data_IF_492171548198
#
_entry.id   IF_492171548198
#
_cell.length_a   1.000
_cell.length_b   1.000
_cell.length_c   1.000
_cell.angle_alpha   90.00
_cell.angle_beta   90.00
_cell.angle_gamma   90.00
#
_symmetry.space_group_name_H-M   'P 1'
#
loop_
_entity.id
_entity.type
_entity.pdbx_description
1 polymer ?
#
# COMPACT_ATOMS: atom_id res chain seq x y z
N UNK A 1 -27.62 7.60 -22.71
CA UNK A 1 -27.87 8.87 -21.58
C UNK A 1 -28.60 10.21 -22.05
N UNK A 2 -28.95 10.44 -21.52
CA UNK A 2 -29.98 11.51 -21.25
C UNK A 2 -29.07 12.94 -21.44
N UNK A 3 -29.52 13.82 -21.99
CA UNK A 3 -28.76 15.52 -21.87
C UNK A 3 -29.02 15.60 -20.69
N UNK A 4 -28.11 16.37 -19.70
CA UNK A 4 -28.84 17.29 -18.28
C UNK A 4 -27.79 18.73 -18.68
N UNK A 5 -28.49 20.08 -18.71
CA UNK A 5 -27.59 20.71 -18.37
C UNK A 5 -28.06 21.12 -17.12
N UNK A 6 -26.58 22.04 -16.37
CA UNK A 6 -26.89 22.94 -15.19
C UNK A 6 -27.22 24.36 -15.35
N UNK A 7 -27.08 24.96 -14.71
CA UNK A 7 -27.76 26.42 -14.03
C UNK A 7 -26.39 27.27 -14.79
N UNK A 8 -26.35 28.22 -15.66
CA UNK A 8 -25.21 29.39 -15.79
C UNK A 8 -25.29 29.94 -14.35
N UNK A 9 -23.12 29.66 -13.93
CA UNK A 9 -22.34 30.34 -12.97
C UNK A 9 -23.05 29.52 -11.68
N UNK A 10 -22.94 28.13 -11.98
CA UNK A 10 -23.25 27.29 -10.96
C UNK A 10 -22.13 26.64 -10.51
N UNK A 11 -21.46 26.85 -10.23
CA UNK A 11 -19.99 26.07 -9.60
C UNK A 11 -19.54 24.95 -8.93
N UNK A 12 -20.74 24.40 -8.44
CA UNK A 12 -20.94 23.14 -7.91
C UNK A 12 -21.01 22.05 -8.84
N UNK A 13 -21.93 22.05 -10.25
CA UNK A 13 -22.57 20.94 -10.58
C UNK A 13 -20.81 20.64 -11.27
N UNK A 14 -19.58 21.37 -11.73
CA UNK A 14 -18.11 21.08 -12.71
C UNK A 14 -17.28 21.12 -11.64
N UNK A 15 -17.63 21.08 -10.10
CA UNK A 15 -16.37 20.40 -9.47
C UNK A 15 -15.53 19.31 -9.66
N UNK A 16 -16.04 18.09 -10.22
CA UNK A 16 -15.42 17.59 -10.45
C UNK A 16 -14.40 16.79 -11.68
N UNK A 17 -15.32 18.25 -12.77
CA UNK A 17 -14.27 18.02 -13.40
C UNK A 17 -12.90 19.41 -13.13
N UNK A 18 -13.36 20.23 -12.85
CA UNK A 18 -12.47 21.28 -12.10
C UNK A 18 -11.47 20.51 -11.54
N UNK A 19 -11.59 19.76 -10.36
CA UNK A 19 -10.79 18.85 -9.47
C UNK A 19 -9.66 18.02 -10.41
N UNK A 20 -10.22 17.02 -11.68
CA UNK A 20 -9.33 16.92 -12.56
C UNK A 20 -8.83 17.72 -13.25
N UNK A 21 -8.72 18.50 -13.69
CA UNK A 21 -8.27 19.64 -14.44
C UNK A 21 -6.56 20.02 -13.38
N UNK A 22 -7.39 20.51 -12.13
CA UNK A 22 -5.95 20.98 -11.25
C UNK A 22 -5.06 19.57 -11.13
N UNK A 23 -5.57 18.58 -10.92
CA UNK A 23 -5.08 17.22 -11.31
C UNK A 23 -3.68 16.65 -12.39
N UNK A 24 -4.28 17.37 -13.65
CA UNK A 24 -3.74 16.71 -14.93
C UNK A 24 -2.90 18.13 -14.73
N UNK A 25 -2.99 19.67 -14.62
CA UNK A 25 -2.09 20.42 -14.67
C UNK A 25 -1.15 20.08 -13.74
N UNK A 26 -1.49 20.20 -12.77
CA UNK A 26 -0.23 19.76 -11.59
C UNK A 26 0.34 19.02 -11.71
N UNK A 27 0.28 17.18 -12.19
CA UNK A 27 0.76 16.31 -12.43
C UNK A 27 1.68 15.80 -13.42
N UNK A 28 0.76 16.41 -14.59
CA UNK A 28 1.19 16.23 -15.91
C UNK A 28 2.18 17.29 -16.58
N UNK A 29 1.17 19.05 -16.83
CA UNK A 29 1.62 19.63 -17.85
C UNK A 29 2.57 20.32 -16.98
N UNK A 30 2.12 20.33 -15.80
CA UNK A 30 3.46 21.63 -15.29
C UNK A 30 4.70 20.95 -14.86
N UNK A 31 4.91 19.95 -14.49
CA UNK A 31 6.01 18.99 -14.44
C UNK A 31 6.48 18.84 -15.75
N UNK A 32 5.95 18.41 -16.34
CA UNK A 32 6.43 17.87 -18.24
C UNK A 32 6.44 18.91 -19.46
N UNK A 33 6.08 20.35 -18.83
CA UNK A 33 6.34 21.41 -19.70
C UNK A 33 6.73 21.08 -21.22
N UNK A 34 5.97 20.73 -22.31
CA UNK A 34 5.81 20.18 -23.42
C UNK A 34 5.83 21.56 -24.19
N UNK A 35 6.83 21.24 -25.23
CA UNK A 35 7.15 22.52 -26.38
C UNK A 35 6.87 22.55 -26.91
N UNK A 36 6.10 20.80 -27.80
CA UNK A 36 5.59 21.13 -29.02
C UNK A 36 3.98 20.29 -28.81
N UNK A 37 3.27 20.27 -29.70
CA UNK A 37 2.18 19.78 -29.58
C UNK A 37 2.22 17.89 -29.47
N UNK A 38 3.03 17.29 -30.10
CA UNK A 38 3.22 16.07 -30.20
C UNK A 38 3.64 15.87 -28.47
N UNK A 39 4.49 16.17 -28.18
CA UNK A 39 4.78 15.59 -26.40
C UNK A 39 3.48 16.21 -25.76
N UNK A 40 2.74 17.20 -26.16
CA UNK A 40 2.10 17.44 -25.51
C UNK A 40 1.30 16.35 -25.25
N UNK A 41 0.28 15.93 -26.35
CA UNK A 41 -0.37 14.52 -27.23
C UNK A 41 0.32 13.73 -25.89
N UNK A 42 1.73 13.28 -26.20
CA UNK A 42 2.60 12.25 -25.37
C UNK A 42 2.22 12.04 -24.08
N UNK A 43 2.33 12.92 -23.24
CA UNK A 43 2.56 13.20 -22.21
C UNK A 43 1.41 13.22 -21.64
N UNK A 44 0.02 13.92 -22.25
CA UNK A 44 -1.12 13.57 -21.62
C UNK A 44 -1.84 12.17 -21.66
N UNK A 45 -1.63 11.19 -22.86
CA UNK A 45 -1.38 9.94 -22.50
C UNK A 45 -0.88 9.30 -21.94
N UNK A 46 0.21 9.29 -21.99
CA UNK A 46 1.05 8.53 -20.92
C UNK A 46 0.37 8.74 -19.43
N UNK A 47 -0.18 10.04 -19.22
CA UNK A 47 -0.65 10.48 -17.49
C UNK A 47 -2.06 9.66 -17.71
N UNK A 48 -2.92 9.73 -18.29
CA UNK A 48 -4.80 9.06 -18.51
C UNK A 48 -4.40 7.67 -18.60
N UNK A 49 -3.52 7.19 -19.26
CA UNK A 49 -3.11 5.73 -18.56
C UNK A 49 -2.92 5.05 -17.46
N UNK A 50 -1.59 6.04 -16.89
CA UNK A 50 -1.75 5.41 -15.69
C UNK A 50 -2.71 6.10 -14.57
N UNK A 51 -3.33 6.97 -14.78
CA UNK A 51 -4.36 7.17 -13.77
C UNK A 51 -5.47 6.73 -13.61
N UNK A 52 -6.29 5.92 -15.29
CA UNK A 52 -7.24 5.14 -15.50
C UNK A 52 -6.94 3.67 -15.47
N UNK A 53 -5.59 3.36 -14.98
CA UNK A 53 -5.47 2.12 -15.23
C UNK A 53 -4.83 1.81 -13.79
N UNK A 54 -3.86 2.44 -12.94
CA UNK A 54 -2.99 2.04 -12.47
C UNK A 54 -3.16 2.82 -10.73
N UNK A 55 -3.87 4.14 -11.39
CA UNK A 55 -3.94 4.52 -10.21
C UNK A 55 -4.95 4.22 -9.22
N UNK A 56 -4.49 3.74 -7.82
CA UNK A 56 -5.77 3.37 -6.89
C UNK A 56 -6.45 4.92 -6.12
N UNK A 57 -7.56 4.93 -6.12
CA UNK A 57 -8.42 5.98 -5.61
C UNK A 57 -9.31 5.72 -3.99
N UNK A 58 -8.50 6.18 -3.28
CA UNK A 58 -9.54 6.32 -2.19
C UNK A 58 -10.82 6.21 -2.33
N UNK A 59 -11.07 7.18 -2.97
CA UNK A 59 -13.04 7.69 -2.58
C UNK A 59 -13.74 6.80 -3.68
N UNK A 60 -12.99 5.67 -4.09
CA UNK A 60 -13.73 4.29 -4.82
C UNK A 60 -13.31 3.10 -4.61
N UNK A 61 -12.99 3.19 -3.04
CA UNK A 61 -12.38 2.04 -2.25
C UNK A 61 -10.90 1.29 -2.64
N UNK A 62 -9.73 2.39 -3.17
CA UNK A 62 -8.91 2.05 -3.54
C UNK A 62 -9.06 0.96 -4.80
N UNK A 63 -9.92 1.01 -5.85
CA UNK A 63 -9.92 0.68 -7.03
C UNK A 63 -9.52 1.56 -8.38
N UNK A 64 -9.26 1.22 -9.35
CA UNK A 64 -8.81 1.96 -10.27
C UNK A 64 -9.73 2.61 -11.11
N UNK A 65 -10.15 3.72 -11.82
CA UNK A 65 -11.23 4.34 -12.39
C UNK A 65 -11.77 3.18 -13.77
N UNK A 66 -10.58 2.62 -14.16
CA UNK A 66 -10.73 1.69 -15.32
C UNK A 66 -11.54 0.44 -14.91
N UNK A 67 -11.41 0.28 -13.38
CA UNK A 67 -12.01 -1.34 -12.79
C UNK A 67 -13.31 -0.82 -12.07
N UNK A 68 -13.90 0.48 -11.77
CA UNK A 68 -14.96 0.91 -11.64
C UNK A 68 -15.80 0.84 -12.67
N UNK A 69 -15.40 1.19 -14.12
CA UNK A 69 -16.35 1.49 -15.00
C UNK A 69 -16.26 0.23 -15.71
N UNK A 70 -15.73 -0.84 -15.95
CA UNK A 70 -15.99 -1.88 -15.97
C UNK A 70 -16.91 -2.88 -15.05
N UNK A 71 -16.99 -2.46 -14.02
CA UNK A 71 -18.07 -2.99 -12.60
C UNK A 71 -16.84 -4.04 -12.15
N UNK A 72 -15.78 -4.04 -11.75
CA UNK A 72 -14.49 -5.15 -11.67
C UNK A 72 -14.59 -5.08 -10.08
N UNK A 73 -14.97 -4.26 -9.60
CA UNK A 73 -14.92 -3.52 -8.04
C UNK A 73 -15.02 -4.70 -7.45
N UNK A 74 -16.03 -5.11 -7.14
CA UNK A 74 -16.11 -6.63 -6.33
C UNK A 74 -15.07 -7.69 -6.53
N UNK A 75 -14.43 -8.19 -7.21
CA UNK A 75 -13.61 -9.13 -8.21
C UNK A 75 -12.06 -8.61 -7.49
N UNK A 76 -12.18 -7.26 -7.87
CA UNK A 76 -10.76 -6.55 -7.22
C UNK A 76 -10.17 -6.97 -5.61
N UNK A 77 -11.87 -6.27 -4.71
CA UNK A 77 -11.68 -6.53 -3.30
C UNK A 77 -11.59 -8.04 -3.08
N UNK A 78 -12.11 -9.48 -3.65
CA UNK A 78 -12.56 -10.27 -3.01
C UNK A 78 -11.19 -10.95 -3.24
N UNK A 79 -10.39 -10.75 -4.51
CA UNK A 79 -8.54 -11.19 -5.19
C UNK A 79 -7.44 -10.52 -3.66
N UNK A 80 -8.31 -9.35 -3.51
CA UNK A 80 -7.27 -8.55 -1.94
C UNK A 80 -7.34 -9.16 -0.75
N UNK A 81 -8.87 -9.72 -0.40
CA UNK A 81 -8.85 -9.87 0.73
C UNK A 81 -8.49 -11.58 0.91
N UNK A 82 -8.53 -12.55 -0.33
CA UNK A 82 -7.85 -13.65 -0.19
C UNK A 82 -6.18 -13.35 -0.35
N UNK A 83 -5.97 -12.65 -0.61
CA UNK A 83 -4.16 -12.54 -0.61
C UNK A 83 -4.14 -12.00 0.91
N UNK A 84 -5.07 -11.24 1.74
CA UNK A 84 -4.56 -11.01 3.28
C UNK A 84 -4.92 -11.98 3.90
N UNK A 85 -5.88 -12.90 3.74
CA UNK A 85 -5.79 -13.81 4.58
C UNK A 85 -4.76 -14.68 4.57
N UNK A 86 -3.97 -15.28 3.11
CA UNK A 86 -2.75 -15.79 2.80
C UNK A 86 -1.61 -15.38 3.94
N UNK A 87 -1.36 -13.87 3.65
CA UNK A 87 -0.65 -13.22 4.42
C UNK A 87 -0.51 -13.38 5.75
N UNK A 88 -2.23 -13.29 6.35
CA UNK A 88 -1.81 -13.57 7.94
C UNK A 88 -1.60 -14.72 8.21
N UNK A 89 -2.58 -16.09 7.92
CA UNK A 89 -2.25 -17.53 7.56
C UNK A 89 -0.31 -17.74 7.91
N UNK A 90 0.29 -17.05 7.04
CA UNK A 90 1.69 -17.24 6.64
C UNK A 90 2.49 -16.44 8.25
N UNK A 91 2.02 -15.69 8.73
CA UNK A 91 2.55 -15.05 10.12
C UNK A 91 2.15 -15.41 10.67
N UNK A 92 0.93 -16.01 11.13
CA UNK A 92 0.96 -17.26 12.31
C UNK A 92 1.93 -18.46 12.32
N UNK A 93 2.14 -19.29 11.18
CA UNK A 93 3.22 -19.73 11.07
C UNK A 93 4.21 -19.99 11.32
N UNK A 94 4.88 -18.42 10.50
CA UNK A 94 6.25 -18.14 11.31
C UNK A 94 6.42 -17.94 12.65
N UNK A 95 5.40 -17.16 13.13
CA UNK A 95 5.49 -17.03 15.10
C UNK A 95 4.97 -18.41 15.48
N UNK A 96 4.95 -19.19 15.00
CA UNK A 96 4.51 -20.86 15.82
C UNK A 96 5.59 -21.35 15.49
N UNK A 97 6.50 -21.47 14.59
CA UNK A 97 7.89 -21.94 14.35
C UNK A 97 8.77 -20.79 14.91
N UNK A 98 8.82 -20.06 15.20
CA UNK A 98 9.58 -19.26 16.57
C UNK A 98 9.42 -19.53 17.81
N UNK A 99 8.11 -19.50 18.02
CA UNK A 99 7.41 -19.95 19.52
C UNK A 99 8.19 -21.43 19.63
N UNK A 100 8.39 -22.12 18.74
CA UNK A 100 8.45 -23.83 19.01
C UNK A 100 9.97 -23.95 19.20
N UNK A 101 11.12 -23.30 18.17
CA UNK A 101 12.09 -23.26 18.53
C UNK A 101 13.06 -22.61 19.87
N UNK A 102 12.26 -21.58 20.11
CA UNK A 102 12.38 -20.41 21.88
C UNK A 102 11.68 -21.26 22.83
N UNK A 103 10.97 -22.35 22.78
CA UNK A 103 10.68 -23.53 23.54
C UNK A 103 11.88 -24.60 23.84
N UNK A 104 12.52 -24.95 22.53
CA UNK A 104 13.54 -26.41 22.01
C UNK A 104 15.03 -26.11 23.43
N UNK A 105 14.90 -23.73 22.74
CA UNK A 105 15.87 -23.46 23.12
C UNK A 105 16.10 -23.27 24.50
N UNK A 106 15.30 -23.22 25.10
CA UNK A 106 15.09 -22.76 26.81
C UNK A 106 15.17 -24.07 27.37
N UNK A 107 14.66 -25.61 26.80
CA UNK A 107 15.08 -26.63 27.54
C UNK A 107 16.26 -27.10 27.40
N UNK A 108 17.33 -26.73 26.41
CA UNK A 108 19.23 -26.94 26.57
C UNK A 108 19.70 -26.00 27.55
N UNK A 109 19.26 -25.78 28.39
CA UNK A 109 19.82 -24.47 29.18
C UNK A 109 19.19 -24.55 30.89
N UNK A 110 19.30 -25.84 30.98
CA UNK A 110 19.91 -26.22 32.29
C UNK A 110 20.91 -27.19 33.29
N UNK A 111 21.47 -26.94 33.47
CA UNK A 111 21.88 -26.64 35.07
C UNK A 111 23.10 -25.26 35.05
N UNK A 112 22.52 -24.58 35.95
CA UNK A 112 24.18 -24.31 36.89
C UNK A 112 24.70 -25.15 37.80
N UNK A 113 25.60 -25.75 37.20
CA UNK A 113 26.51 -26.87 38.18
C UNK A 113 26.96 -25.86 39.55
N UNK A 114 26.95 -26.46 40.34
CA UNK A 114 27.86 -25.77 42.06
C UNK A 114 28.89 -25.12 41.54
N UNK A 115 28.79 -23.68 42.05
CA UNK A 115 30.20 -23.03 42.00
C UNK A 115 30.95 -23.30 43.83
N UNK A 116 31.86 -24.56 43.33
CA UNK A 116 32.69 -24.67 44.31
C UNK A 116 33.21 -23.52 45.22
N UNK A 117 33.01 -23.65 46.26
CA UNK A 117 33.55 -22.59 47.32
C UNK A 117 35.27 -22.39 47.19
N UNK A 118 36.02 -21.88 46.46
CA UNK A 118 37.41 -21.17 46.12
C UNK A 118 37.75 -21.45 48.13
N UNK A 119 38.36 -21.95 48.39
CA UNK A 119 39.42 -22.01 50.10
C UNK A 119 40.16 -20.45 49.85
N UNK A 120 39.83 -19.99 50.88
CA UNK A 120 40.05 -18.61 51.28
C UNK A 120 41.96 -18.96 51.73
N UNK A 121 42.90 -18.52 50.58
CA UNK A 121 44.44 -18.87 50.81
C UNK A 121 44.45 -17.55 52.02
N UNK A 122 45.29 -17.31 53.21
CA UNK A 122 45.61 -17.02 54.18
C UNK A 122 46.59 -15.59 53.60
N UNK A 123 46.63 -14.74 53.40
CA UNK A 123 47.85 -13.64 53.43
C UNK A 123 48.71 -13.62 54.21
N UNK A 124 49.63 -13.35 53.69
CA UNK A 124 51.42 -13.19 54.56
C UNK A 124 51.44 -12.03 55.03
N UNK A 125 52.04 -11.33 56.09
CA UNK A 125 51.96 -9.68 56.51
C UNK A 125 52.67 -9.12 55.46
#
# INVERSE_FOLDING_TARGET
>A
MTHVRTSPYYSQSNCKMERWHKSLKSKCIRPGKPLTREDTVRLIQTYLDYYYTVRLRRAIGYVTPHDMLAERQAETHAARDRKLELARHQRQLRRAAVSLERSSNTTTMASPGETEAGSAGMQPC
#
